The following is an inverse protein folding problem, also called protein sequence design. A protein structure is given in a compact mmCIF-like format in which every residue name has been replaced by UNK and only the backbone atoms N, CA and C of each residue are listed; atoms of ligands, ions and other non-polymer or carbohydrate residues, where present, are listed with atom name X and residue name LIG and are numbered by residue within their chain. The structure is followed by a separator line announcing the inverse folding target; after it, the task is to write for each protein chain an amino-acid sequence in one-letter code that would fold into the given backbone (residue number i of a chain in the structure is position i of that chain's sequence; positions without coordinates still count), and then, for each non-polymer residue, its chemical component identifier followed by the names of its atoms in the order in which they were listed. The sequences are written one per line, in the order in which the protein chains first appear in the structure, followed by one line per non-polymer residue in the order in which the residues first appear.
data_IF_784468648502
#
_entry.id   IF_784468648502
#
_cell.length_a   1.000
_cell.length_b   1.000
_cell.length_c   1.000
_cell.angle_alpha   90.00
_cell.angle_beta   90.00
_cell.angle_gamma   90.00
#
_symmetry.space_group_name_H-M   'P 1'
#
loop_
_entity.id
_entity.type
_entity.pdbx_description
1 polymer ?
#
# COMPACT_ATOMS: atom_id res chain seq x y z
N UNK A 1 16.17 60.40 39.68
CA UNK A 1 17.01 59.41 39.28
C UNK A 1 15.72 58.05 39.43
N UNK A 2 14.69 58.07 38.75
CA UNK A 2 14.11 56.56 38.89
C UNK A 2 13.18 55.94 37.31
N UNK A 3 13.66 56.48 36.44
CA UNK A 3 13.93 55.85 35.31
C UNK A 3 14.67 54.78 34.15
N UNK A 4 15.72 54.39 35.03
CA UNK A 4 16.53 53.47 34.71
C UNK A 4 16.50 51.67 34.67
N UNK A 5 15.64 51.70 35.62
CA UNK A 5 15.14 49.92 36.59
C UNK A 5 13.99 49.53 36.33
N UNK A 6 12.88 51.00 35.37
CA UNK A 6 12.08 49.64 35.13
C UNK A 6 12.19 48.93 33.54
N UNK A 7 13.45 50.03 32.85
CA UNK A 7 14.05 49.47 31.74
C UNK A 7 14.46 48.07 31.37
N UNK A 8 14.93 47.56 32.43
CA UNK A 8 16.08 46.33 33.13
C UNK A 8 14.96 45.51 33.30
N UNK A 9 14.15 45.95 34.06
CA UNK A 9 12.91 44.85 34.43
C UNK A 9 12.11 44.23 32.91
N UNK A 10 11.81 45.41 32.39
CA UNK A 10 10.90 44.96 31.06
C UNK A 10 11.96 44.35 30.23
N UNK A 11 12.87 44.40 29.84
CA UNK A 11 13.54 44.09 29.12
C UNK A 11 14.05 42.34 29.58
N UNK A 12 14.21 42.45 30.79
CA UNK A 12 13.37 41.00 31.54
C UNK A 12 13.01 40.12 31.18
N UNK A 13 11.94 40.61 31.54
CA UNK A 13 10.69 39.90 31.68
C UNK A 13 10.26 39.59 29.57
N UNK A 14 10.50 40.16 29.11
CA UNK A 14 10.75 40.51 27.61
C UNK A 14 11.49 39.07 27.34
N UNK A 15 12.65 39.30 27.85
CA UNK A 15 14.07 38.35 27.13
C UNK A 15 13.15 36.35 27.70
N UNK A 16 12.93 36.79 29.06
CA UNK A 16 11.87 35.56 29.81
C UNK A 16 10.96 35.09 28.82
N UNK A 17 10.04 36.34 28.29
CA UNK A 17 8.58 35.81 28.02
C UNK A 17 9.02 35.33 26.75
N UNK A 18 9.93 35.89 25.90
CA UNK A 18 10.36 34.76 24.45
C UNK A 18 10.25 33.91 24.15
N UNK A 19 10.89 32.94 25.18
CA UNK A 19 10.59 31.99 25.07
C UNK A 19 9.25 31.01 25.40
N UNK A 20 8.96 31.83 26.23
CA UNK A 20 7.05 31.10 26.98
C UNK A 20 6.26 31.78 25.74
N UNK A 21 6.02 32.53 24.85
CA UNK A 21 4.94 32.75 24.46
C UNK A 21 5.12 31.49 23.12
N UNK A 22 6.03 30.67 22.13
CA UNK A 22 6.43 29.95 21.58
C UNK A 22 5.66 28.54 22.20
N UNK A 23 6.49 28.64 23.29
CA UNK A 23 5.84 27.08 23.78
C UNK A 23 4.36 27.26 24.43
N UNK A 24 3.74 28.06 24.89
CA UNK A 24 2.30 28.79 25.19
C UNK A 24 1.41 28.76 23.72
N UNK A 25 2.27 28.51 22.61
CA UNK A 25 1.19 28.52 21.35
C UNK A 25 1.50 27.05 20.82
N UNK A 26 2.39 25.96 20.71
CA UNK A 26 2.56 24.90 20.85
C UNK A 26 1.70 24.10 21.55
N UNK A 27 1.58 24.51 22.83
CA UNK A 27 0.86 24.39 24.07
C UNK A 27 -1.25 24.06 23.58
N UNK A 28 -1.26 25.76 23.21
CA UNK A 28 -2.97 25.89 22.63
C UNK A 28 -2.94 25.14 21.30
N UNK A 29 -2.07 24.51 20.51
CA UNK A 29 -2.12 23.98 18.54
C UNK A 29 -2.54 22.56 19.07
N UNK A 30 -1.54 22.17 20.33
CA UNK A 30 -1.40 20.49 21.01
C UNK A 30 -3.08 19.90 21.86
N UNK A 31 -3.46 21.35 22.57
CA UNK A 31 -4.51 20.96 23.23
C UNK A 31 -5.48 21.20 21.81
N UNK A 32 -5.51 22.33 21.06
CA UNK A 32 -6.82 22.07 20.18
C UNK A 32 -7.02 21.01 19.07
N UNK A 33 -5.60 20.15 19.11
CA UNK A 33 -5.48 18.97 18.41
C UNK A 33 -6.28 17.80 18.66
N UNK A 34 -6.39 18.14 20.18
CA UNK A 34 -6.74 16.45 20.61
C UNK A 34 -8.95 16.93 20.64
N UNK A 35 -9.13 17.94 20.25
CA UNK A 35 -10.82 18.32 20.10
C UNK A 35 -10.95 17.25 18.90
N UNK A 36 -12.33 17.39 19.41
CA UNK A 36 -12.93 15.99 18.34
C UNK A 36 -13.48 17.29 17.07
N UNK A 37 -13.29 15.59 16.00
CA UNK A 37 -13.61 16.26 14.84
C UNK A 37 -15.09 16.14 14.30
N UNK A 38 -15.77 16.50 13.89
CA UNK A 38 -16.94 16.10 12.71
C UNK A 38 -16.67 15.27 11.92
N UNK A 39 -17.54 14.45 11.43
CA UNK A 39 -18.03 13.26 10.17
C UNK A 39 -17.04 13.99 9.03
N UNK A 40 -18.01 15.14 8.74
CA UNK A 40 -17.57 15.52 7.41
C UNK A 40 -15.26 15.87 7.91
N UNK A 41 -14.98 16.26 8.72
CA UNK A 41 -13.24 15.89 8.58
C UNK A 41 -12.66 14.57 8.90
N UNK A 42 -13.69 13.63 9.64
CA UNK A 42 -13.05 12.50 8.98
C UNK A 42 -13.00 11.81 8.06
N UNK A 43 -14.45 11.90 7.00
CA UNK A 43 -14.23 11.89 5.73
C UNK A 43 -13.41 12.33 5.04
N UNK A 44 -12.88 13.60 4.85
CA UNK A 44 -11.92 14.22 4.25
C UNK A 44 -10.43 13.92 4.56
N UNK A 45 -10.14 13.33 6.08
CA UNK A 45 -9.15 12.67 6.51
C UNK A 45 -8.90 10.94 5.72
N UNK A 46 -9.69 10.55 5.22
CA UNK A 46 -9.62 9.32 4.24
C UNK A 46 -9.08 9.71 2.87
N UNK A 47 -7.88 8.77 2.49
CA UNK A 47 -7.31 8.70 0.82
C UNK A 47 -7.71 7.47 0.26
N UNK A 48 -7.85 7.35 -1.05
CA UNK A 48 -7.62 6.43 -1.64
C UNK A 48 -6.30 5.89 -2.56
N UNK A 49 -5.65 5.09 -2.87
CA UNK A 49 -4.81 4.81 -3.45
C UNK A 49 -4.91 3.27 -4.24
N UNK A 50 -4.67 3.97 -4.93
CA UNK A 50 -3.93 2.87 -5.84
C UNK A 50 -2.13 1.94 -5.65
N UNK A 51 -2.43 0.97 -5.87
CA UNK A 51 -1.56 0.22 -5.35
C UNK A 51 -1.12 -1.08 -6.57
N UNK A 52 0.05 -0.87 -7.04
CA UNK A 52 0.56 -1.80 -8.24
C UNK A 52 1.69 -2.58 -7.52
N UNK A 53 1.54 -3.68 -7.80
CA UNK A 53 3.19 -4.69 -7.20
C UNK A 53 3.13 -5.44 -8.68
N UNK A 54 4.56 -5.65 -8.95
CA UNK A 54 5.29 -7.21 -8.95
C UNK A 54 6.65 -6.99 -8.52
N UNK A 55 7.19 -7.99 -9.10
CA UNK A 55 8.70 -8.80 -9.31
C UNK A 55 9.09 -8.50 -10.54
N UNK A 56 10.83 -8.24 -9.94
CA UNK A 56 12.01 -8.10 -11.02
C UNK A 56 12.69 -9.45 -10.49
N UNK A 57 13.41 -9.64 -11.81
CA UNK A 57 14.87 -10.57 -11.04
C UNK A 57 15.17 -9.77 -11.51
N UNK A 58 16.85 -9.01 -10.94
CA UNK A 58 18.02 -8.48 -11.27
C UNK A 58 19.29 -9.24 -11.14
N UNK A 59 19.63 -9.23 -12.52
CA UNK A 59 21.25 -9.22 -12.44
C UNK A 59 22.21 -8.33 -12.33
N UNK A 60 23.11 -8.55 -11.32
CA UNK A 60 23.99 -7.14 -10.88
C UNK A 60 23.55 -6.05 -11.32
N UNK A 61 22.13 -5.52 -10.76
CA UNK A 61 21.67 -4.39 -10.30
C UNK A 61 20.70 -4.29 -11.30
N UNK A 62 20.88 -4.86 -12.40
CA UNK A 62 19.93 -4.60 -13.42
C UNK A 62 18.51 -5.83 -13.64
N UNK A 63 17.30 -5.42 -13.74
CA UNK A 63 16.26 -6.04 -14.18
C UNK A 63 16.46 -6.33 -15.47
N UNK A 64 16.11 -7.68 -15.49
CA UNK A 64 16.17 -8.73 -16.58
C UNK A 64 15.01 -9.57 -16.97
N UNK A 65 14.13 -9.52 -15.61
CA UNK A 65 12.73 -10.15 -15.97
C UNK A 65 11.77 -9.87 -14.62
N UNK A 66 10.51 -9.83 -15.13
CA UNK A 66 9.68 -8.99 -14.61
C UNK A 66 8.51 -10.28 -14.44
N UNK A 67 7.46 -10.66 -13.21
CA UNK A 67 7.11 -11.49 -12.77
C UNK A 67 5.92 -11.29 -11.95
N UNK A 68 4.82 -12.08 -11.55
CA UNK A 68 3.78 -11.32 -10.88
C UNK A 68 3.60 -12.19 -9.33
N UNK A 69 3.76 -13.51 -9.23
CA UNK A 69 3.95 -14.08 -8.10
C UNK A 69 5.27 -15.23 -7.95
N UNK A 70 5.67 -14.76 -6.20
CA UNK A 70 6.93 -15.60 -6.42
C UNK A 70 6.80 -16.83 -4.71
N UNK A 71 7.35 -18.08 -4.94
CA UNK A 71 7.51 -18.54 -3.38
C UNK A 71 8.90 -17.91 -2.84
N UNK A 72 8.82 -19.38 -2.10
CA UNK A 72 10.14 -19.78 -1.56
C UNK A 72 10.99 -20.06 -2.38
N UNK A 73 10.50 -20.99 -3.24
CA UNK A 73 11.57 -21.99 -3.89
C UNK A 73 11.26 -21.69 -5.09
N UNK A 74 10.01 -20.84 -6.03
CA UNK A 74 10.06 -20.80 -6.85
C UNK A 74 9.50 -19.48 -7.81
N UNK A 75 9.99 -18.99 -9.03
CA UNK A 75 8.68 -17.71 -9.81
C UNK A 75 7.95 -18.58 -10.12
N UNK A 76 6.94 -17.67 -10.60
CA UNK A 76 5.39 -17.70 -11.18
C UNK A 76 6.25 -18.14 -12.65
N UNK A 77 5.10 -18.59 -13.58
CA UNK A 77 5.56 -19.36 -14.95
C UNK A 77 5.29 -17.99 -15.91
N UNK A 78 4.57 -16.95 -15.20
CA UNK A 78 4.31 -15.85 -15.93
C UNK A 78 5.53 -14.82 -16.17
N UNK A 79 6.85 -14.84 -17.02
CA UNK A 79 7.68 -13.89 -16.94
C UNK A 79 7.71 -13.31 -18.37
N UNK A 80 7.83 -11.92 -17.95
CA UNK A 80 7.50 -11.04 -19.33
C UNK A 80 9.62 -10.03 -19.42
N UNK A 81 9.77 -9.92 -20.52
CA UNK A 81 10.59 -8.53 -20.74
C UNK A 81 10.49 -7.60 -20.10
N UNK A 82 9.35 -6.98 -19.93
CA UNK A 82 8.45 -5.42 -19.42
C UNK A 82 7.72 -5.84 -18.31
N UNK A 83 7.49 -4.57 -17.49
CA UNK A 83 6.51 -4.78 -16.34
C UNK A 83 5.52 -4.08 -17.09
N UNK A 84 4.55 -5.15 -17.53
CA UNK A 84 3.27 -5.00 -18.20
C UNK A 84 1.65 -5.05 -17.72
N UNK A 85 0.76 -5.24 -17.87
CA UNK A 85 -0.43 -5.31 -16.96
C UNK A 85 -0.49 -6.80 -16.79
N UNK A 86 0.23 -7.49 -17.39
CA UNK A 86 -0.12 -9.24 -17.38
C UNK A 86 0.84 -9.93 -15.79
N UNK A 87 1.86 -9.01 -15.54
CA UNK A 87 2.57 -9.41 -14.35
C UNK A 87 2.53 -8.09 -13.37
N UNK A 88 1.69 -7.29 -13.33
CA UNK A 88 1.53 -6.19 -12.72
C UNK A 88 0.00 -6.65 -11.95
N UNK A 89 0.12 -7.01 -10.34
CA UNK A 89 -0.80 -7.05 -9.77
C UNK A 89 -1.43 -5.34 -9.34
N UNK A 90 -3.00 -5.44 -9.41
CA UNK A 90 -3.39 -3.75 -8.98
C UNK A 90 -4.44 -3.89 -7.68
N UNK A 91 -4.25 -3.35 -6.65
CA UNK A 91 -5.31 -2.97 -5.69
C UNK A 91 -5.79 -1.53 -5.64
N UNK A 92 -6.64 -1.53 -5.25
CA UNK A 92 -7.10 -0.41 -4.52
C UNK A 92 -7.29 -0.51 -3.24
N UNK A 93 -6.61 0.98 -2.13
CA UNK A 93 -6.44 0.05 -0.93
C UNK A 93 -6.54 1.82 0.09
N UNK A 94 -7.16 1.51 1.53
CA UNK A 94 -7.70 2.93 2.26
C UNK A 94 -6.47 3.46 2.90
N UNK A 95 -6.27 3.92 2.98
CA UNK A 95 -6.01 5.14 3.91
C UNK A 95 -5.68 6.52 4.53
N UNK A 96 -5.06 7.04 5.60
CA UNK A 96 -5.51 8.28 6.27
C UNK A 96 -4.31 8.97 6.11
N UNK A 97 -4.76 10.46 5.98
CA UNK A 97 -4.08 11.55 6.27
C UNK A 97 -3.58 12.33 7.22
N UNK A 98 -1.90 11.73 7.58
CA UNK A 98 -1.49 11.94 9.26
C UNK A 98 -1.08 13.61 8.73
N UNK A 99 -0.65 13.93 9.84
CA UNK A 99 0.22 15.12 10.58
C UNK A 99 1.50 14.03 11.10
N UNK A 100 2.83 15.04 10.74
CA UNK A 100 3.84 13.90 10.97
C UNK A 100 4.31 13.93 13.05
N UNK A 101 3.70 15.68 13.42
CA UNK A 101 3.83 15.84 14.45
C UNK A 101 2.17 16.27 14.73
N UNK A 102 2.11 15.43 16.73
CA UNK A 102 0.77 15.67 17.27
C UNK A 102 0.38 17.42 17.40
N UNK A 103 1.43 18.50 17.39
CA UNK A 103 1.58 19.56 18.05
C UNK A 103 1.53 20.44 17.01
N UNK A 104 1.72 20.22 15.46
CA UNK A 104 1.68 20.64 14.09
C UNK A 104 1.17 20.12 13.05
N UNK A 105 0.14 21.09 12.49
CA UNK A 105 -0.41 20.82 11.50
C UNK A 105 0.79 20.48 10.10
N UNK A 106 1.22 19.19 10.32
CA UNK A 106 2.52 19.31 9.20
C UNK A 106 2.65 17.66 8.20
N UNK A 107 1.10 17.80 7.51
CA UNK A 107 0.92 16.67 6.82
C UNK A 107 2.22 16.48 5.88
N UNK A 108 2.36 17.65 4.89
CA UNK A 108 3.65 17.58 4.16
C UNK A 108 3.19 16.52 3.17
N UNK A 109 2.24 15.68 2.76
CA UNK A 109 1.63 15.32 1.59
C UNK A 109 1.53 13.47 2.07
N UNK A 110 1.70 13.57 3.64
CA UNK A 110 1.80 12.14 3.95
C UNK A 110 0.26 11.43 4.36
N UNK A 111 0.52 10.10 3.88
CA UNK A 111 -0.53 9.29 4.26
C UNK A 111 -0.38 7.96 5.19
N UNK A 112 -0.69 7.15 6.12
CA UNK A 112 -0.35 6.24 6.70
C UNK A 112 -1.25 5.01 5.92
N UNK A 113 -0.69 3.90 5.57
CA UNK A 113 -2.02 3.40 4.60
C UNK A 113 -1.51 1.91 5.13
N UNK A 114 -2.19 0.91 4.89
CA UNK A 114 -1.66 -0.49 5.02
C UNK A 114 -0.57 -1.10 3.78
N UNK A 115 -0.02 -2.01 4.05
CA UNK A 115 1.12 -2.77 3.00
C UNK A 115 0.40 -3.93 2.46
N UNK A 116 -0.16 -3.93 1.44
CA UNK A 116 -0.79 -5.03 0.58
C UNK A 116 0.27 -6.12 0.44
N UNK A 117 1.80 -5.87 0.36
CA UNK A 117 3.20 -6.71 -0.10
C UNK A 117 3.58 -6.97 1.25
N UNK A 118 3.32 -6.43 2.53
CA UNK A 118 3.87 -6.65 3.79
C UNK A 118 4.44 -8.33 3.99
N UNK A 119 3.48 -9.43 3.71
CA UNK A 119 3.78 -10.58 3.75
C UNK A 119 4.80 -11.18 2.92
N UNK A 120 4.71 -10.08 1.02
CA UNK A 120 5.75 -10.96 0.69
C UNK A 120 6.98 -10.57 0.86
N UNK A 121 7.58 -9.58 1.81
CA UNK A 121 8.78 -9.45 2.12
C UNK A 121 9.39 -10.31 2.71
N UNK A 122 9.10 -11.29 3.30
CA UNK A 122 9.24 -12.98 4.18
C UNK A 122 9.48 -13.99 3.32
N UNK A 123 8.54 -13.91 2.19
CA UNK A 123 9.06 -14.74 1.30
C UNK A 123 9.93 -14.16 0.30
N UNK A 124 10.13 -13.26 -0.10
CA UNK A 124 11.17 -12.35 -1.03
C UNK A 124 12.23 -12.58 -0.18
N UNK A 125 12.83 -12.74 1.06
CA UNK A 125 14.14 -12.74 1.72
C UNK A 125 14.14 -14.19 2.04
N UNK A 126 13.11 -15.13 2.05
CA UNK A 126 13.55 -16.45 1.65
C UNK A 126 14.04 -16.82 0.74
N UNK A 127 13.23 -16.19 -0.70
CA UNK A 127 13.79 -16.71 -1.86
C UNK A 127 15.33 -16.16 -2.01
N UNK A 128 15.52 -14.79 -1.92
CA UNK A 128 16.75 -13.87 -2.29
C UNK A 128 18.08 -15.00 -1.42
N UNK A 129 17.80 -15.43 -0.20
CA UNK A 129 18.62 -16.23 0.50
C UNK A 129 19.14 -17.36 -0.34
N UNK A 130 18.11 -17.74 -1.09
CA UNK A 130 18.60 -19.23 -1.75
C UNK A 130 18.11 -19.17 -3.20
N UNK A 131 18.58 -17.84 -3.71
CA UNK A 131 18.21 -17.56 -5.06
C UNK A 131 19.05 -18.24 -6.42
N UNK A 132 19.72 -18.99 -6.16
CA UNK A 132 20.55 -20.09 -7.28
C UNK A 132 19.30 -21.75 -7.21
N UNK A 133 18.68 -21.95 -6.03
CA UNK A 133 17.95 -22.85 -6.17
C UNK A 133 16.37 -22.19 -6.64
N UNK A 134 16.01 -21.54 -6.35
CA UNK A 134 15.19 -20.53 -7.10
C UNK A 134 15.40 -20.71 -8.52
N UNK A 135 16.59 -19.61 -9.06
CA UNK A 135 16.54 -19.69 -10.75
C UNK A 135 16.76 -21.17 -10.97
N UNK A 136 17.16 -22.34 -10.62
CA UNK A 136 17.15 -23.42 -10.88
C UNK A 136 15.71 -24.40 -10.92
N UNK A 137 15.07 -24.08 -10.01
CA UNK A 137 13.89 -24.48 -9.69
C UNK A 137 12.81 -23.91 -10.67
N UNK A 138 12.97 -22.62 -10.98
CA UNK A 138 12.34 -21.80 -12.35
C UNK A 138 12.60 -22.86 -13.45
N UNK A 139 13.90 -22.91 -13.46
CA UNK A 139 14.21 -23.46 -15.28
C UNK A 139 13.77 -24.35 -15.64
N UNK A 140 13.93 -25.46 -14.30
CA UNK A 140 12.76 -26.64 -14.28
C UNK A 140 11.54 -27.41 -14.58
N UNK A 141 11.06 -26.17 -13.87
CA UNK A 141 9.85 -25.81 -14.22
C UNK A 141 9.35 -25.39 -15.81
N UNK A 142 9.71 -24.62 -15.97
CA UNK A 142 10.03 -24.30 -17.22
C UNK A 142 10.16 -25.38 -18.23
N UNK A 143 11.04 -26.00 -18.27
CA UNK A 143 11.42 -27.03 -19.04
C UNK A 143 10.20 -28.08 -19.16
N UNK A 144 9.43 -27.97 -18.01
CA UNK A 144 8.25 -29.65 -17.67
C UNK A 144 7.46 -28.63 -18.10
N UNK A 145 7.06 -27.45 -18.15
CA UNK A 145 6.24 -27.16 -18.73
C UNK A 145 5.56 -26.80 -20.46
N UNK A 146 7.47 -26.54 -20.83
CA UNK A 146 8.00 -26.64 -22.58
C UNK A 146 7.43 -27.78 -22.93
N UNK A 147 7.92 -28.85 -22.46
CA UNK A 147 7.48 -30.51 -22.52
C UNK A 147 5.81 -31.02 -22.31
N UNK A 148 5.35 -30.34 -21.54
CA UNK A 148 3.41 -30.80 -21.45
C UNK A 148 3.29 -29.73 -22.37
N UNK A 149 3.40 -28.39 -23.12
CA UNK A 149 2.94 -28.20 -24.25
C UNK A 149 3.21 -28.28 -25.38
N UNK A 150 4.60 -29.26 -25.27
CA UNK A 150 4.84 -30.00 -26.68
C UNK A 150 4.22 -30.89 -27.30
N UNK A 151 3.88 -31.43 -26.18
CA UNK A 151 3.05 -32.75 -26.20
C UNK A 151 1.24 -32.82 -26.34
N UNK A 152 0.92 -31.93 -25.69
CA UNK A 152 -0.16 -31.27 -26.17
C UNK A 152 -0.59 -30.80 -27.59
N UNK A 153 0.35 -29.93 -28.11
CA UNK A 153 0.80 -29.47 -29.17
C UNK A 153 0.61 -30.99 -30.74
N UNK A 154 1.73 -31.69 -30.15
CA UNK A 154 1.79 -33.55 -30.81
C UNK A 154 0.22 -33.79 -30.89
N UNK A 155 -0.51 -34.24 -29.65
CA UNK A 155 -2.20 -34.52 -29.32
C UNK A 155 -2.85 -33.72 -30.31
N UNK A 156 -2.61 -32.45 -30.34
CA UNK A 156 -4.21 -31.83 -31.18
C UNK A 156 -3.34 -31.98 -32.56
N UNK A 157 -2.27 -31.85 -33.04
CA UNK A 157 -2.34 -32.22 -34.80
C UNK A 157 -2.65 -33.55 -34.60
N UNK A 158 -2.29 -34.36 -34.08
CA UNK A 158 -2.76 -36.01 -34.19
C UNK A 158 -4.14 -35.95 -33.96
N UNK A 159 -5.18 -35.49 -33.43
CA UNK A 159 -6.49 -35.37 -33.26
C UNK A 159 -7.28 -34.19 -34.84
N UNK A 160 -6.63 -33.31 -35.22
CA UNK A 160 -6.92 -32.75 -36.46
C UNK A 160 -6.62 -33.68 -37.39
N UNK A 161 -5.79 -34.65 -37.53
CA UNK A 161 -5.35 -35.42 -39.05
C UNK A 161 -5.72 -36.48 -38.60
N UNK A 162 -6.60 -37.24 -37.81
CA UNK A 162 -7.72 -37.84 -37.62
C UNK A 162 -9.01 -37.80 -37.76
N UNK A 163 -9.60 -36.60 -36.98
CA UNK A 163 -10.92 -36.38 -37.21
C UNK A 163 -11.10 -34.98 -38.22
N UNK A 164 -11.94 -35.02 -39.33
CA UNK A 164 -12.53 -34.28 -40.65
C UNK A 164 -13.98 -32.74 -39.76
N UNK A 165 -12.76 -32.07 -38.91
CA UNK A 165 -13.70 -31.12 -38.46
C UNK A 165 -14.16 -30.39 -39.40
N UNK A 166 -15.26 -30.22 -40.11
CA UNK A 166 -15.52 -29.29 -41.24
C UNK A 166 -16.25 -28.20 -39.84
N UNK A 167 -16.14 -26.91 -40.46
CA UNK A 167 -16.64 -25.47 -39.80
C UNK A 167 -16.35 -25.44 -38.29
N UNK A 168 -16.90 -25.21 -37.12
CA UNK A 168 -17.39 -24.64 -36.06
C UNK A 168 -16.48 -25.35 -34.55
N UNK A 169 -15.72 -26.45 -35.20
CA UNK A 169 -15.33 -27.29 -34.80
C UNK A 169 -13.83 -26.66 -35.52
N UNK A 170 -13.19 -26.33 -36.20
CA UNK A 170 -11.79 -25.77 -37.30
C UNK A 170 -11.32 -24.95 -36.10
N UNK A 171 -12.67 -23.66 -36.42
CA UNK A 171 -11.89 -22.39 -36.51
C UNK A 171 -11.28 -22.57 -34.24
N UNK A 172 -12.45 -23.42 -33.23
CA UNK A 172 -11.75 -23.54 -32.48
C UNK A 172 -10.56 -24.04 -32.12
N UNK A 173 -10.10 -25.35 -33.08
CA UNK A 173 -8.81 -26.17 -32.79
C UNK A 173 -7.33 -25.31 -33.72
N UNK A 174 -8.22 -24.01 -34.50
CA UNK A 174 -7.16 -23.63 -35.06
C UNK A 174 -6.13 -22.19 -33.70
N UNK A 175 -7.78 -21.86 -33.06
CA UNK A 175 -7.57 -20.86 -32.20
C UNK A 175 -6.51 -21.58 -30.78
N UNK A 176 -6.86 -22.59 -30.89
CA UNK A 176 -6.45 -23.69 -29.88
C UNK A 176 -4.68 -24.11 -29.62
N UNK A 177 -4.67 -24.49 -31.46
CA UNK A 177 -2.77 -24.24 -31.74
C UNK A 177 -2.48 -22.95 -31.94
N UNK A 178 -3.33 -22.10 -32.35
CA UNK A 178 -2.30 -20.64 -32.52
C UNK A 178 -1.94 -20.04 -30.66
N UNK A 179 -3.20 -20.47 -29.45
CA UNK A 179 -2.53 -20.39 -28.19
C UNK A 179 -1.43 -21.53 -28.12
N UNK A 180 -1.62 -22.57 -27.95
CA UNK A 180 -0.70 -23.52 -27.75
C UNK A 180 1.16 -22.90 -27.88
N UNK A 181 1.14 -22.70 -29.10
CA UNK A 181 2.45 -22.17 -29.93
C UNK A 181 2.63 -20.96 -29.43
N UNK A 182 2.10 -19.96 -29.13
CA UNK A 182 2.13 -18.90 -28.29
C UNK A 182 2.52 -18.85 -26.87
N UNK A 183 1.73 -20.46 -25.86
CA UNK A 183 2.38 -20.18 -24.56
C UNK A 183 3.84 -20.79 -24.89
N UNK A 184 4.22 -21.79 -25.72
CA UNK A 184 5.16 -22.23 -25.71
C UNK A 184 6.44 -21.48 -25.99
N UNK A 185 6.26 -20.94 -27.17
CA UNK A 185 6.99 -19.33 -27.23
C UNK A 185 7.27 -18.67 -26.05
N UNK A 186 6.39 -18.38 -25.21
CA UNK A 186 6.12 -17.37 -23.84
C UNK A 186 7.64 -18.20 -23.21
N UNK A 187 7.00 -19.56 -22.97
CA UNK A 187 7.81 -20.32 -21.78
C UNK A 187 9.78 -20.87 -22.20
N UNK A 188 9.61 -20.96 -23.38
CA UNK A 188 10.94 -20.62 -24.23
C UNK A 188 11.74 -19.68 -24.09
N UNK A 189 11.09 -18.50 -24.61
CA UNK A 189 11.26 -17.18 -24.10
C UNK A 189 12.27 -16.83 -22.79
N UNK A 190 11.27 -17.16 -21.60
CA UNK A 190 10.99 -17.05 -20.06
C UNK A 190 12.42 -18.38 -19.29
N UNK A 191 12.40 -18.78 -20.37
CA UNK A 191 13.21 -20.03 -19.53
C UNK A 191 14.94 -19.68 -20.33
N UNK A 192 14.98 -19.01 -21.65
CA UNK A 192 16.48 -18.31 -21.58
C UNK A 192 16.79 -17.01 -20.99
N UNK A 193 15.82 -16.39 -20.12
CA UNK A 193 16.29 -15.29 -19.55
C UNK A 193 16.76 -16.11 -18.42
N UNK A 194 16.04 -16.87 -17.68
CA UNK A 194 16.13 -17.68 -16.03
C UNK A 194 17.43 -18.12 -16.36
N UNK A 195 17.84 -19.02 -17.96
CA UNK A 195 19.12 -19.58 -17.97
C UNK A 195 20.02 -18.54 -17.81
N UNK A 196 19.90 -17.49 -18.68
CA UNK A 196 21.15 -16.30 -18.55
C UNK A 196 21.34 -16.24 -17.60
N UNK A 197 20.24 -15.90 -16.59
CA UNK A 197 20.25 -15.01 -14.87
C UNK A 197 21.03 -16.71 -13.94
N UNK A 198 21.23 -16.97 -14.53
CA UNK A 198 21.77 -18.63 -13.58
C UNK A 198 23.15 -18.57 -13.83
N UNK A 199 23.83 -17.94 -15.20
CA UNK A 199 25.19 -18.16 -14.90
C UNK A 199 25.45 -16.45 -14.61
N UNK A 200 24.72 -15.55 -14.74
CA UNK A 200 24.98 -13.87 -14.00
C UNK A 200 25.46 -14.05 -12.86
N UNK A 201 26.42 -13.00 -12.45
CA UNK A 201 26.74 -12.97 -11.06
C UNK A 201 25.78 -12.19 -10.09
N UNK A 202 25.59 -12.12 -8.74
CA UNK A 202 25.17 -11.28 -8.18
C UNK A 202 23.22 -11.09 -8.63
N UNK A 203 22.77 -12.47 -8.95
CA UNK A 203 21.39 -12.59 -9.30
C UNK A 203 20.35 -12.00 -7.99
N UNK A 204 19.19 -11.14 -7.81
CA UNK A 204 18.27 -11.16 -6.62
C UNK A 204 17.06 -10.77 -7.27
N UNK A 205 16.16 -11.11 -6.68
CA UNK A 205 15.09 -10.84 -7.18
C UNK A 205 14.53 -9.48 -6.12
N UNK A 206 14.01 -7.97 -6.40
CA UNK A 206 12.87 -7.26 -5.73
C UNK A 206 11.42 -7.22 -6.47
N UNK A 207 11.23 -6.77 -5.24
CA UNK A 207 9.63 -6.30 -5.18
C UNK A 207 9.37 -4.82 -5.23
N UNK A 208 8.76 -4.54 -6.24
CA UNK A 208 8.31 -2.97 -6.83
C UNK A 208 7.04 -2.93 -6.30
N UNK A 209 6.87 -2.10 -5.26
CA UNK A 209 5.19 -1.26 -5.06
C UNK A 209 5.11 0.12 -5.37
N UNK A 210 4.23 0.06 -6.38
CA UNK A 210 4.19 1.72 -6.72
C UNK A 210 2.98 2.34 -6.33
N UNK A 211 2.72 3.49 -5.24
CA UNK A 211 1.44 4.07 -5.02
C UNK A 211 1.21 5.13 -5.72
N UNK A 212 -0.16 5.22 -5.96
CA UNK A 212 -1.02 6.64 -6.78
C UNK A 212 -2.43 7.04 -5.89
N UNK A 213 -1.69 7.94 -5.35
CA UNK A 213 -3.27 9.13 -4.82
C UNK A 213 -4.20 9.33 -5.46
N UNK A 214 -5.45 9.09 -5.63
CA UNK A 214 -6.82 8.97 -6.29
C UNK A 214 -7.28 10.01 -5.81
N UNK A 215 -7.40 10.90 -5.96
CA UNK A 215 -7.58 12.35 -5.45
C UNK A 215 -8.84 13.09 -6.37
N UNK A 216 -10.12 13.97 -5.99
CA UNK A 216 -10.74 14.71 -6.32
C UNK A 216 -10.66 15.70 -6.37
N UNK A 217 -10.36 16.32 -7.82
CA UNK A 217 -9.97 18.09 -7.49
C UNK A 217 -11.69 18.63 -7.32
N UNK A 218 -11.15 20.49 -7.07
CA UNK A 218 -12.57 20.91 -6.56
C UNK A 218 -13.48 21.00 -7.90
N UNK A 219 -13.19 20.11 -9.26
CA UNK A 219 -14.41 20.54 -10.01
C UNK A 219 -14.81 18.73 -10.65
N UNK A 220 -14.03 17.89 -9.74
CA UNK A 220 -14.65 16.46 -9.42
C UNK A 220 -14.32 15.40 -10.27
N UNK A 221 -13.15 16.02 -11.19
CA UNK A 221 -12.27 15.05 -11.74
C UNK A 221 -11.46 14.45 -10.73
N UNK A 222 -11.20 13.19 -11.18
CA UNK A 222 -10.39 12.31 -10.11
C UNK A 222 -8.52 12.76 -11.08
N UNK A 223 -7.70 13.09 -10.28
CA UNK A 223 -6.88 13.58 -10.30
C UNK A 223 -5.81 12.04 -9.91
N UNK A 224 -4.73 11.57 -10.75
CA UNK A 224 -4.00 10.65 -9.75
C UNK A 224 -2.38 11.33 -9.82
N UNK A 225 -1.90 11.67 -8.44
CA UNK A 225 -0.43 11.85 -7.92
C UNK A 225 0.50 11.10 -7.47
N UNK A 226 1.17 10.57 -7.76
CA UNK A 226 2.51 9.73 -7.64
C UNK A 226 3.16 10.03 -6.50
N UNK A 227 2.92 8.59 -5.10
CA UNK A 227 3.32 8.99 -4.20
C UNK A 227 4.79 7.63 -4.20
N UNK A 228 5.99 8.45 -2.87
CA UNK A 228 6.73 7.49 -2.83
C UNK A 228 6.71 6.95 -1.52
N UNK A 229 7.23 5.82 -1.28
CA UNK A 229 7.62 5.48 -0.03
C UNK A 229 8.41 6.22 0.77
N UNK A 230 8.01 6.24 2.01
CA UNK A 230 9.06 6.66 3.03
C UNK A 230 9.44 5.79 4.14
N UNK A 231 8.59 4.96 4.53
CA UNK A 231 9.19 3.86 5.65
C UNK A 231 9.87 2.76 4.97
N UNK A 232 10.59 1.91 5.22
CA UNK A 232 11.43 1.21 4.83
C UNK A 232 10.82 -0.21 4.49
N UNK A 233 11.36 -0.97 3.21
CA UNK A 233 10.41 -2.15 3.27
C UNK A 233 10.60 -3.51 4.49
N UNK A 234 9.30 -3.75 4.90
CA UNK A 234 9.53 -4.79 5.92
C UNK A 234 8.11 -5.80 5.95
N UNK A 235 7.97 -6.75 6.99
CA UNK A 235 7.23 -7.32 6.99
C UNK A 235 5.80 -7.03 7.91
N UNK A 236 6.51 -5.53 8.21
CA UNK A 236 5.42 -4.95 9.16
C UNK A 236 4.01 -4.04 8.31
N UNK A 237 2.92 -4.46 8.43
CA UNK A 237 1.69 -4.25 7.76
C UNK A 237 1.24 -2.60 7.43
N UNK A 238 1.80 -1.29 8.39
CA UNK A 238 2.34 -0.27 8.10
C UNK A 238 3.01 0.14 7.55
N UNK A 239 2.70 1.23 6.47
CA UNK A 239 3.71 2.39 6.12
C UNK A 239 2.89 3.41 5.67
N UNK A 240 3.75 4.43 5.85
CA UNK A 240 4.02 6.35 5.17
C UNK A 240 4.25 6.02 3.71
N UNK A 241 3.30 6.72 2.87
CA UNK A 241 3.75 6.91 1.60
C UNK A 241 3.70 8.98 2.04
N UNK A 242 3.97 9.27 0.56
CA UNK A 242 4.01 10.66 0.64
C UNK A 242 3.49 10.85 -0.68
N UNK A 243 3.01 11.80 -1.22
CA UNK A 243 3.05 12.67 -2.61
C UNK A 243 4.49 13.06 -2.58
N UNK A 244 4.44 12.56 -4.44
CA UNK A 244 5.74 12.90 -4.93
C UNK A 244 6.07 14.62 -4.93
N UNK A 245 4.95 15.57 -5.01
CA UNK A 245 5.04 17.00 -4.73
C UNK A 245 4.99 17.24 -3.26
N UNK A 246 5.06 16.49 -2.41
CA UNK A 246 4.54 16.86 -0.93
C UNK A 246 3.77 17.59 -0.18
N UNK A 247 2.42 17.91 -1.28
CA UNK A 247 1.68 19.08 -0.67
C UNK A 247 0.28 17.91 -0.69
N UNK A 248 -0.23 18.62 -0.05
CA UNK A 248 -1.17 18.16 0.66
C UNK A 248 -2.72 18.92 -0.09
N UNK A 249 -3.33 18.05 -0.70
CA UNK A 249 -4.44 18.38 -1.61
C UNK A 249 -5.60 19.66 -0.58
N UNK A 250 -5.62 20.47 -1.01
CA UNK A 250 -6.68 21.81 -0.07
C UNK A 250 -8.02 21.24 0.80
N UNK A 251 -8.45 20.58 -0.16
CA UNK A 251 -9.67 19.82 1.14
C UNK A 251 -9.97 18.95 1.52
N UNK A 252 -8.44 18.21 1.82
CA UNK A 252 -8.38 17.41 3.15
C UNK A 252 -7.89 17.97 4.57
N UNK A 253 -8.40 16.65 5.32
CA UNK A 253 -8.11 17.31 6.85
C UNK A 253 -7.17 16.08 6.93
N UNK A 254 -6.23 16.22 7.33
CA UNK A 254 -4.85 15.02 8.13
C UNK A 254 -5.36 15.28 9.77
N UNK A 255 -5.60 13.97 9.91
CA UNK A 255 -5.61 13.21 11.71
C UNK A 255 -4.09 13.45 12.45
N UNK A 256 -3.85 13.46 13.25
CA UNK A 256 -3.19 13.85 14.32
C UNK A 256 -2.79 12.22 14.87
N UNK A 257 -1.97 11.66 14.89
CA UNK A 257 -1.75 10.93 15.85
C UNK A 257 -1.35 10.74 16.90
N UNK A 258 -2.07 10.92 18.40
CA UNK A 258 -1.22 11.11 19.34
C UNK A 258 -1.00 9.91 20.61
N UNK A 259 -0.44 10.12 21.08
CA UNK A 259 0.70 9.46 21.64
C UNK A 259 -0.05 8.92 23.35
N UNK A 260 -0.42 10.35 23.94
CA UNK A 260 -1.27 10.46 25.04
C UNK A 260 -2.63 10.90 25.07
N UNK A 261 -3.36 10.84 26.26
CA UNK A 261 -4.82 10.72 25.83
C UNK A 261 -5.37 10.29 25.54
N UNK A 262 -5.06 9.05 24.63
CA UNK A 262 -5.71 8.48 23.11
C UNK A 262 -6.69 7.81 23.84
N UNK A 263 -8.29 7.23 23.57
CA UNK A 263 -9.14 6.09 23.70
C UNK A 263 -8.87 4.83 23.79
N UNK A 264 -9.02 4.33 24.75
CA UNK A 264 -8.17 3.02 24.89
C UNK A 264 -8.97 2.19 24.07
N UNK A 265 -8.07 1.07 23.30
CA UNK A 265 -8.38 0.20 22.19
C UNK A 265 -9.06 -1.04 22.52
N UNK A 266 -9.26 -1.31 23.63
CA UNK A 266 -9.98 -2.42 24.44
C UNK A 266 -11.08 -2.57 25.08
N UNK A 267 -11.77 -1.48 25.13
CA UNK A 267 -12.93 -0.91 25.70
C UNK A 267 -14.07 -1.11 24.73
N UNK A 268 -14.77 -1.91 25.51
CA UNK A 268 -16.32 -1.43 24.47
C UNK A 268 -16.57 -0.14 24.34
N UNK A 269 -17.09 0.40 23.44
CA UNK A 269 -17.60 2.24 23.23
C UNK A 269 -18.21 2.30 21.15
N UNK A 270 -19.00 3.10 21.16
CA UNK A 270 -19.39 3.50 20.03
C UNK A 270 -18.27 4.18 19.48
N UNK A 271 -17.90 3.53 18.26
CA UNK A 271 -16.40 4.44 16.95
C UNK A 271 -17.84 4.36 15.85
N UNK A 272 -16.81 5.53 15.05
CA UNK A 272 -16.92 5.88 13.33
C UNK A 272 -15.96 5.51 12.73
N UNK A 273 -15.68 4.85 11.92
CA UNK A 273 -14.95 4.55 11.27
C UNK A 273 -14.66 5.95 9.54
N UNK A 274 -13.95 6.39 9.15
CA UNK A 274 -13.77 7.00 8.34
C UNK A 274 -13.11 6.17 7.51
N UNK A 275 -13.50 5.64 5.75
CA UNK A 275 -12.96 5.32 4.83
C UNK A 275 -13.63 5.26 3.30
N UNK A 276 -13.14 4.38 2.37
CA UNK A 276 -13.76 4.62 1.20
C UNK A 276 -14.31 3.41 0.75
N UNK A 277 -15.83 3.39 1.32
CA UNK A 277 -16.36 2.10 1.55
C UNK A 277 -16.42 1.15 0.18
N UNK A 278 -15.88 -0.60 -0.03
CA UNK A 278 -15.61 -1.13 -0.63
C UNK A 278 -14.25 -1.33 -1.64
N UNK A 279 -13.47 -0.31 -1.25
CA UNK A 279 -12.04 -0.34 -2.11
C UNK A 279 -11.45 -1.45 -2.47
N UNK A 280 -11.78 -2.15 -1.89
CA UNK A 280 -11.07 -3.71 -2.02
C UNK A 280 -11.46 -4.48 -2.72
N UNK A 281 -12.79 -4.38 -2.80
CA UNK A 281 -13.51 -5.25 -3.79
C UNK A 281 -13.13 -5.03 -5.21
N UNK A 282 -13.24 -6.19 -6.45
CA UNK A 282 -12.76 -6.09 -7.53
C UNK A 282 -13.90 -5.34 -8.58
N UNK A 283 -13.18 -4.62 -9.06
CA UNK A 283 -14.17 -3.61 -9.68
C UNK A 283 -14.60 -2.44 -9.37
N UNK A 284 -14.16 -1.73 -7.84
CA UNK A 284 -14.21 -0.77 -7.41
C UNK A 284 -14.12 0.11 -8.33
N UNK A 285 -15.49 1.32 -8.38
CA UNK A 285 -15.35 2.30 -9.35
C UNK A 285 -15.21 3.36 -8.24
N UNK A 286 -13.59 3.75 -9.04
CA UNK A 286 -12.44 5.08 -8.54
C UNK A 286 -13.63 6.74 -9.13
N UNK A 287 -14.03 6.02 -10.05
CA UNK A 287 -15.20 7.68 -10.65
C UNK A 287 -16.33 8.05 -9.40
N UNK A 288 -16.98 7.01 -9.26
CA UNK A 288 -17.73 7.47 -8.08
C UNK A 288 -17.58 7.30 -6.51
N UNK A 289 -15.99 7.17 -6.87
CA UNK A 289 -15.84 6.94 -5.21
C UNK A 289 -16.16 8.10 -4.34
N UNK A 290 -16.63 7.88 -3.03
CA UNK A 290 -16.35 8.73 -2.09
C UNK A 290 -16.17 8.65 -0.57
N UNK A 291 -15.22 8.89 0.07
CA UNK A 291 -15.20 8.66 1.40
C UNK A 291 -16.50 8.97 2.16
N UNK A 292 -16.67 8.05 3.40
CA UNK A 292 -17.77 7.78 3.98
C UNK A 292 -17.45 7.49 5.16
N UNK A 293 -18.42 7.84 6.42
CA UNK A 293 -18.30 7.60 7.90
C UNK A 293 -19.34 6.35 8.18
N UNK A 294 -19.26 5.46 8.65
CA UNK A 294 -19.86 4.03 9.49
C UNK A 294 -19.72 4.37 10.82
N UNK A 295 -21.04 4.16 11.49
CA UNK A 295 -20.89 3.77 13.07
C UNK A 295 -21.03 2.85 13.10
N UNK A 296 -20.44 2.33 14.40
CA UNK A 296 -20.41 0.86 14.34
C UNK A 296 -19.61 0.67 16.51
N UNK A 297 -19.49 -0.49 16.66
CA UNK A 297 -18.81 -0.17 17.99
C UNK A 297 -18.01 -1.17 18.28
N UNK A 298 -16.87 -0.91 19.00
CA UNK A 298 -15.66 -1.59 19.68
C UNK A 298 -15.91 -2.78 20.59
N UNK A 299 -16.34 -3.73 20.20
CA UNK A 299 -16.09 -4.87 20.85
C UNK A 299 -15.58 -5.69 21.87
N UNK A 300 -14.29 -4.35 22.61
CA UNK A 300 -13.76 -4.99 23.37
C UNK A 300 -12.20 -5.82 22.52
N UNK A 301 -11.34 -5.67 23.22
CA UNK A 301 -10.13 -6.78 22.80
C UNK A 301 -9.21 -5.98 21.53
N UNK A 302 -9.09 -4.72 21.25
CA UNK A 302 -9.03 -4.02 20.60
C UNK A 302 -10.16 -4.76 19.03
N UNK A 303 -10.83 -4.94 18.51
CA UNK A 303 -11.92 -5.30 17.93
C UNK A 303 -12.65 -4.62 17.60
N UNK A 304 -13.46 -4.64 16.79
CA UNK A 304 -14.77 -3.78 15.99
C UNK A 304 -16.09 -4.62 15.33
N UNK A 305 -17.00 -4.67 14.94
CA UNK A 305 -18.42 -5.27 14.98
C UNK A 305 -18.60 -4.45 13.41
N UNK A 306 -17.61 -3.49 12.84
CA UNK A 306 -17.49 -2.84 11.76
C UNK A 306 -17.18 -4.05 10.45
N UNK A 307 -17.98 -4.08 9.08
CA UNK A 307 -17.54 -5.11 8.59
C UNK A 307 -16.34 -4.14 7.69
N UNK A 308 -15.57 -5.24 6.78
CA UNK A 308 -14.02 -4.88 6.30
C UNK A 308 -14.73 -3.81 5.27
N UNK A 309 -15.67 -4.86 4.34
CA UNK A 309 -16.29 -3.28 3.23
C UNK A 309 -16.59 -2.40 3.65
N UNK A 310 -16.84 -1.79 4.72
CA UNK A 310 -17.43 -0.69 5.82
C UNK A 310 -16.20 0.24 6.10
N UNK A 311 -15.04 -0.51 6.67
CA UNK A 311 -13.56 -0.93 7.71
C UNK A 311 -12.72 -1.60 7.07
N UNK A 312 -12.59 -0.98 5.55
CA UNK A 312 -11.08 -1.54 4.96
C UNK A 312 -10.14 -1.60 5.62
N UNK A 313 -8.67 -2.27 5.88
CA UNK A 313 -7.92 -2.29 6.23
C UNK A 313 -6.97 -0.96 5.49
N UNK A 314 -6.70 0.06 6.89
CA UNK A 314 -6.04 1.12 6.83
C UNK A 314 -7.02 2.47 6.54
N UNK A 315 -8.36 2.26 7.10
CA UNK A 315 -9.19 3.06 7.78
C UNK A 315 -9.05 3.78 8.76
N UNK A 316 -9.20 5.15 9.17
CA UNK A 316 -9.62 5.88 10.30
C UNK A 316 -10.41 5.52 11.15
N UNK A 317 -10.06 5.34 12.21
CA UNK A 317 -10.60 4.53 13.76
C UNK A 317 -10.87 5.88 14.52
N UNK A 318 -12.29 6.36 14.86
CA UNK A 318 -12.60 7.75 15.99
C UNK A 318 -13.71 6.82 16.83
N UNK A 319 -13.67 7.54 17.79
CA UNK A 319 -14.94 7.36 18.53
C UNK A 319 -15.89 8.46 18.36
N UNK A 320 -17.28 7.89 18.80
CA UNK A 320 -18.57 8.24 18.63
C UNK A 320 -18.28 9.87 18.81
N UNK A 321 -17.86 10.30 19.82
CA UNK A 321 -17.45 11.94 20.08
C UNK A 321 -16.06 12.71 19.05
N UNK A 322 -15.68 11.40 18.20
CA UNK A 322 -15.07 12.35 16.99
C UNK A 322 -13.28 12.75 17.59
N UNK A 323 -12.74 11.78 18.79
CA UNK A 323 -11.33 11.12 19.30
C UNK A 323 -10.82 10.10 17.98
N UNK A 324 -9.24 10.41 17.48
CA UNK A 324 -9.20 9.25 17.27
C UNK A 324 -8.45 8.29 17.97
N UNK A 325 -8.93 7.06 17.55
CA UNK A 325 -8.72 5.65 18.20
C UNK A 325 -7.60 5.12 17.67
N UNK A 326 -7.30 4.89 16.62
CA UNK A 326 -6.86 4.18 15.53
C UNK A 326 -6.81 3.90 14.33
N UNK A 327 -6.02 2.94 13.60
CA UNK A 327 -6.22 2.21 12.20
C UNK A 327 -7.04 0.68 12.53
N UNK A 328 -7.91 0.96 10.95
CA UNK A 328 -8.12 -0.74 11.08
C UNK A 328 -6.97 -1.48 10.22
N UNK A 329 -7.03 -2.61 11.01
CA UNK A 329 -6.22 -3.48 10.30
C UNK A 329 -6.95 -5.20 10.59
N UNK A 330 -7.21 -5.63 9.83
CA UNK A 330 -8.01 -7.30 10.03
C UNK A 330 -9.12 -7.16 10.91
N UNK A 331 -9.74 -6.23 10.61
CA UNK A 331 -10.80 -6.43 12.08
C UNK A 331 -10.55 -6.21 13.25
N UNK A 332 -9.17 -5.25 13.32
CA UNK A 332 -8.62 -4.87 14.66
C UNK A 332 -8.77 -3.28 14.99
N UNK A 333 -8.60 -2.40 15.56
CA UNK A 333 -8.30 -1.50 15.95
C UNK A 333 -6.47 -1.16 16.42
N UNK A 334 -5.89 -0.88 15.36
CA UNK A 334 -4.34 -0.68 15.83
C UNK A 334 -4.15 0.74 16.23
N UNK A 335 -4.12 0.82 17.96
CA UNK A 335 -4.10 1.84 18.87
C UNK A 335 -2.84 2.85 18.58
N UNK A 336 -2.74 4.21 17.68
CA UNK A 336 -1.88 5.25 17.36
C UNK A 336 -0.54 4.71 18.54
N UNK A 337 -0.47 4.63 19.72
CA UNK A 337 0.62 4.21 20.44
C UNK A 337 1.90 3.48 19.57
N UNK A 338 1.29 2.45 18.56
CA UNK A 338 2.12 1.51 18.03
C UNK A 338 3.06 2.42 16.57
N UNK A 339 2.41 3.62 16.27
CA UNK A 339 3.64 4.17 15.77
C UNK A 339 4.29 5.15 15.82
N UNK A 340 4.23 4.92 16.97
CA UNK A 340 5.22 6.30 17.34
C UNK A 340 4.91 7.74 17.89
N UNK A 341 5.94 8.71 18.85
CA UNK A 341 6.04 9.52 18.76
C UNK A 341 6.67 9.90 17.32
N UNK A 342 6.33 11.17 16.59
CA UNK A 342 6.43 11.77 15.65
C UNK A 342 6.34 10.50 14.12
N UNK A 343 5.71 9.78 14.36
CA UNK A 343 5.68 8.03 13.42
C UNK A 343 6.92 7.71 13.76
N UNK A 344 8.27 7.57 14.75
CA UNK A 344 9.34 7.52 14.80
C UNK A 344 9.62 5.79 14.31
N UNK A 345 8.34 4.98 14.89
CA UNK A 345 8.34 3.34 14.51
C UNK A 345 7.88 3.07 12.83
N UNK A 346 7.99 4.27 12.09
CA UNK A 346 7.59 3.90 10.55
C UNK A 346 8.54 4.52 9.68
N UNK A 347 9.07 6.07 10.30
CA UNK A 347 9.66 6.51 10.01
C UNK A 347 11.06 6.10 9.64
N UNK A 348 12.42 6.18 8.91
CA UNK A 348 13.57 5.63 8.93
C UNK A 348 14.50 6.57 9.91
#
# INVERSE_FOLDING_TARGET
MKKSTNRKRTSRIILQSLPAVPVAIVVVIYVMSLMPRSTKKMERGAALIEHKSYYELTVSGKPVAWFDALTDSCMSDNIMLSADSSVTKRSIINGCWVNKYAFMPSCHGMILTTDPDSMAYKTLAAANKNIGNVIKNTAERLESAIKSLSKKDEELRYYLSVHNVNDDGYNTMAYLDGRLKQQKEQAEKALEIIRKAQTGKNAAIRLVSKYTLLHKDTAGHTVRIACNTITPASEKPFRIIQTSDKQTPDNVSPTYLHQWFTPATDAERGIIVASYPGCMLSRYDVIGAKATTFSGKATGKSRHDIPPMLAPDGAAIYTSDGRMMGISYNGRITGTGNFGLALKNLLP
#
